data_IF_303633333207
#
_entry.id   IF_303633333207
#
_cell.length_a   1.000
_cell.length_b   1.000
_cell.length_c   1.000
_cell.angle_alpha   90.00
_cell.angle_beta   90.00
_cell.angle_gamma   90.00
#
_symmetry.space_group_name_H-M   'P 1'
#
loop_
_entity.id
_entity.type
_entity.pdbx_description
1 polymer ?
#
# COMPACT_ATOMS: atom_id res chain seq x y z
N UNK A 1 39.79 28.80 -41.17
CA UNK A 1 38.98 28.44 -41.14
C UNK A 1 37.66 29.05 -40.43
N UNK A 2 36.91 29.45 -41.01
CA UNK A 2 35.57 29.17 -41.04
C UNK A 2 34.92 29.49 -39.93
N UNK A 3 33.20 29.63 -40.04
CA UNK A 3 32.79 30.71 -40.94
C UNK A 3 31.49 30.96 -40.12
N UNK A 4 30.84 32.47 -40.33
CA UNK A 4 29.34 32.33 -39.92
C UNK A 4 28.88 33.58 -40.58
N UNK A 5 27.98 33.43 -41.65
CA UNK A 5 27.10 34.11 -42.53
C UNK A 5 25.43 34.47 -42.16
N UNK A 6 25.07 35.04 -42.03
CA UNK A 6 24.20 36.07 -42.92
C UNK A 6 22.70 35.37 -41.64
N UNK A 7 22.24 36.46 -41.30
CA UNK A 7 20.46 36.21 -40.97
C UNK A 7 19.52 36.67 -41.97
N UNK A 8 18.58 36.19 -42.34
CA UNK A 8 17.49 35.49 -43.42
C UNK A 8 16.21 35.49 -42.53
N UNK A 9 15.10 36.66 -42.97
CA UNK A 9 14.32 36.77 -42.16
C UNK A 9 13.58 35.89 -43.52
N UNK A 10 12.28 35.52 -42.97
CA UNK A 10 11.36 34.69 -43.77
C UNK A 10 9.87 34.87 -43.23
N UNK A 11 9.30 35.91 -44.06
CA UNK A 11 7.43 36.29 -43.35
C UNK A 11 7.30 35.38 -44.16
N UNK A 12 6.89 34.30 -43.31
CA UNK A 12 5.31 33.38 -44.16
C UNK A 12 3.86 33.73 -43.92
N UNK A 13 3.82 34.39 -45.03
CA UNK A 13 1.91 34.40 -45.67
C UNK A 13 1.16 33.85 -44.97
N UNK A 14 0.42 34.10 -44.01
CA UNK A 14 -1.20 33.74 -43.35
C UNK A 14 -2.03 33.50 -44.84
N UNK A 15 -1.99 32.60 -45.20
CA UNK A 15 -3.79 32.31 -46.27
C UNK A 15 -4.88 32.06 -45.53
N UNK A 16 -5.93 32.39 -45.55
CA UNK A 16 -7.33 31.82 -44.90
C UNK A 16 -7.45 30.11 -45.97
N UNK A 17 -7.42 29.03 -44.88
CA UNK A 17 -8.12 28.40 -45.36
C UNK A 17 -9.64 28.43 -45.33
N UNK A 18 -10.24 28.07 -46.53
CA UNK A 18 -11.70 28.04 -46.64
C UNK A 18 -12.22 26.81 -45.48
N UNK A 19 -13.02 27.55 -45.16
CA UNK A 19 -13.72 26.78 -43.87
C UNK A 19 -14.64 25.34 -44.08
N UNK A 20 -13.93 24.63 -45.30
CA UNK A 20 -14.94 22.88 -46.03
C UNK A 20 -13.54 21.83 -45.31
N UNK A 21 -12.43 22.30 -45.58
CA UNK A 21 -11.07 21.56 -45.07
C UNK A 21 -11.18 20.57 -43.55
N UNK A 22 -11.82 21.91 -42.84
CA UNK A 22 -11.96 21.84 -41.14
C UNK A 22 -13.09 20.56 -41.31
N UNK A 23 -14.12 20.57 -42.13
CA UNK A 23 -15.23 20.05 -41.62
C UNK A 23 -14.77 17.91 -42.45
N UNK A 24 -13.94 18.18 -43.51
CA UNK A 24 -13.31 16.57 -43.94
C UNK A 24 -12.05 16.44 -43.13
N UNK A 25 -11.31 17.39 -41.77
CA UNK A 25 -10.40 17.07 -41.33
C UNK A 25 -11.40 16.74 -40.23
N UNK A 26 -12.50 16.80 -39.57
CA UNK A 26 -13.33 16.53 -38.53
C UNK A 26 -13.87 15.58 -38.14
N UNK A 27 -14.13 14.86 -39.70
CA UNK A 27 -15.00 13.68 -39.98
C UNK A 27 -13.87 12.42 -39.92
N UNK A 28 -12.62 12.68 -39.82
CA UNK A 28 -11.49 11.53 -39.75
C UNK A 28 -10.88 11.30 -38.47
N UNK A 29 -11.48 11.81 -37.41
CA UNK A 29 -10.90 11.71 -35.84
C UNK A 29 -12.16 10.98 -35.21
N UNK A 30 -13.23 10.39 -35.69
CA UNK A 30 -14.04 9.22 -34.89
C UNK A 30 -14.50 8.39 -35.74
N UNK A 31 -13.61 7.21 -36.36
CA UNK A 31 -13.80 5.71 -36.20
C UNK A 31 -14.02 5.44 -34.61
N UNK A 32 -15.29 5.10 -34.32
CA UNK A 32 -15.59 4.72 -33.17
C UNK A 32 -15.01 3.32 -33.19
N UNK A 33 -13.80 2.99 -32.44
CA UNK A 33 -13.22 1.70 -32.72
C UNK A 33 -14.15 0.76 -32.36
N UNK A 34 -14.26 -0.15 -33.21
CA UNK A 34 -15.36 -1.28 -33.88
C UNK A 34 -13.87 -2.43 -34.01
N UNK A 35 -13.62 -2.83 -32.95
CA UNK A 35 -12.73 -3.76 -32.25
C UNK A 35 -12.09 -3.95 -30.66
N UNK A 36 -11.25 -4.82 -30.66
CA UNK A 36 -10.78 -5.41 -28.82
C UNK A 36 -11.07 -4.07 -28.08
N UNK A 37 -11.63 -4.19 -26.97
CA UNK A 37 -11.94 -3.31 -26.14
C UNK A 37 -11.33 -3.76 -25.06
N UNK A 38 -10.38 -2.87 -24.31
CA UNK A 38 -10.36 -3.16 -22.43
C UNK A 38 -11.52 -2.76 -21.98
N UNK A 39 -11.84 -3.44 -20.91
CA UNK A 39 -13.15 -2.62 -19.84
C UNK A 39 -12.24 -2.51 -18.38
N UNK A 40 -11.69 -3.42 -18.15
CA UNK A 40 -11.25 -3.05 -16.81
C UNK A 40 -10.16 -3.93 -16.59
N UNK A 41 -8.78 -3.83 -15.67
CA UNK A 41 -8.03 -4.04 -15.37
C UNK A 41 -7.86 -4.42 -13.48
N UNK A 42 -7.96 -5.30 -12.60
CA UNK A 42 -7.81 -5.12 -11.27
C UNK A 42 -6.75 -5.65 -10.75
N UNK A 43 -5.90 -4.86 -10.42
CA UNK A 43 -4.74 -5.28 -9.32
C UNK A 43 -4.79 -4.94 -8.16
N UNK A 44 -4.67 -5.49 -6.93
CA UNK A 44 -4.62 -5.01 -5.72
C UNK A 44 -3.35 -3.99 -5.56
N UNK A 45 -4.06 -2.97 -5.15
CA UNK A 45 -2.88 -1.75 -4.56
C UNK A 45 -1.86 -2.47 -3.38
N UNK A 46 -2.61 -3.11 -2.57
CA UNK A 46 -1.84 -3.82 -1.64
C UNK A 46 -2.05 -5.22 -1.29
N UNK A 47 -1.29 -5.81 -0.83
CA UNK A 47 -1.66 -7.44 -0.27
C UNK A 47 -0.53 -7.46 0.93
N UNK A 48 -0.63 -8.31 1.92
CA UNK A 48 -0.09 -8.97 2.75
C UNK A 48 0.89 -10.56 2.44
N UNK A 49 2.33 -9.67 2.77
CA UNK A 49 3.18 -11.48 2.79
C UNK A 49 2.07 -12.67 3.08
N UNK A 50 2.51 -13.76 2.10
CA UNK A 50 1.96 -14.54 2.11
C UNK A 50 0.79 -15.24 1.65
N UNK A 51 0.02 -14.18 1.50
CA UNK A 51 -1.63 -14.28 1.12
C UNK A 51 -1.76 -14.64 -0.67
N UNK A 52 -2.99 -14.56 -0.99
CA UNK A 52 -2.70 -14.80 -2.71
C UNK A 52 -3.66 -13.66 -2.82
N UNK A 53 -3.22 -13.02 -4.54
CA UNK A 53 -4.00 -12.01 -5.50
C UNK A 53 -3.97 -12.44 -6.70
N UNK A 54 -5.74 -11.79 -6.52
CA UNK A 54 -6.42 -12.22 -7.53
C UNK A 54 -5.87 -11.21 -8.82
N UNK A 55 -5.27 -11.38 -9.96
CA UNK A 55 -5.35 -10.24 -10.82
C UNK A 55 -6.95 -10.59 -12.00
N UNK A 56 -6.98 -9.89 -12.12
CA UNK A 56 -8.33 -9.64 -13.27
C UNK A 56 -8.41 -8.36 -14.23
N UNK A 57 -8.32 -9.03 -15.81
CA UNK A 57 -8.62 -8.25 -17.05
C UNK A 57 -9.47 -8.93 -17.27
N UNK A 58 -11.10 -7.83 -18.07
CA UNK A 58 -12.16 -7.66 -18.52
C UNK A 58 -11.39 -7.17 -20.10
N UNK A 59 -12.45 -7.78 -21.05
CA UNK A 59 -12.46 -7.06 -21.79
C UNK A 59 -13.71 -7.75 -22.91
N UNK A 60 -14.01 -7.31 -24.08
CA UNK A 60 -14.87 -7.42 -24.97
C UNK A 60 -14.25 -7.48 -26.29
N UNK A 61 -15.15 -8.62 -27.34
CA UNK A 61 -14.75 -8.65 -28.83
C UNK A 61 -16.07 -8.41 -29.20
N UNK A 62 -16.08 -7.63 -30.43
CA UNK A 62 -16.60 -7.41 -31.46
C UNK A 62 -17.56 -8.67 -32.32
N UNK A 63 -18.82 -8.50 -32.08
CA UNK A 63 -19.81 -10.02 -32.44
C UNK A 63 -19.85 -10.93 -31.73
N UNK A 64 -19.52 -10.92 -30.23
CA UNK A 64 -20.06 -12.01 -28.85
C UNK A 64 -21.55 -11.24 -28.29
N UNK A 65 -22.56 -11.87 -29.44
CA UNK A 65 -23.86 -12.06 -28.82
C UNK A 65 -23.88 -13.22 -27.48
N UNK A 66 -24.23 -13.08 -26.61
CA UNK A 66 -24.09 -13.60 -26.02
C UNK A 66 -25.94 -14.44 -25.87
N UNK A 67 -25.60 -15.79 -26.97
CA UNK A 67 -26.46 -16.86 -27.16
C UNK A 67 -26.38 -18.09 -27.24
N UNK A 68 -26.53 -17.48 -25.23
CA UNK A 68 -26.70 -19.28 -24.42
C UNK A 68 -28.22 -19.48 -23.95
N UNK A 69 -29.01 -20.04 -25.27
CA UNK A 69 -30.50 -20.16 -24.89
C UNK A 69 -30.54 -21.51 -25.91
N UNK A 70 -29.88 -23.00 -25.45
CA UNK A 70 -31.19 -24.34 -25.48
C UNK A 70 -32.61 -23.72 -25.70
N UNK A 71 -33.06 -24.27 -26.62
CA UNK A 71 -34.43 -24.47 -26.69
C UNK A 71 -35.11 -24.92 -28.09
N UNK A 72 -35.80 -26.67 -28.05
CA UNK A 72 -36.10 -27.51 -28.84
C UNK A 72 -37.08 -26.89 -30.15
N UNK A 73 -37.26 -27.64 -31.54
CA UNK A 73 -38.11 -27.81 -31.70
C UNK A 73 -38.52 -27.20 -33.09
N UNK A 74 -38.98 -27.69 -34.11
CA UNK A 74 -39.46 -27.49 -34.96
C UNK A 74 -39.41 -27.69 -36.38
N UNK A 75 -39.78 -28.62 -36.98
CA UNK A 75 -39.48 -29.26 -38.52
C UNK A 75 -40.50 -28.40 -39.51
N UNK A 76 -40.08 -28.04 -40.50
CA UNK A 76 -40.86 -27.61 -41.94
C UNK A 76 -39.72 -27.68 -42.98
N UNK A 77 -40.11 -28.78 -43.96
CA UNK A 77 -39.43 -28.30 -45.19
C UNK A 77 -40.53 -27.22 -46.27
N UNK A 78 -39.91 -26.23 -46.44
CA UNK A 78 -40.12 -25.75 -47.66
C UNK A 78 -38.99 -24.92 -48.61
N UNK A 79 -38.42 -25.48 -49.74
CA UNK A 79 -37.40 -25.43 -50.73
C UNK A 79 -38.14 -24.00 -51.27
N UNK A 80 -37.62 -22.72 -51.40
CA UNK A 80 -38.00 -21.89 -52.00
C UNK A 80 -36.01 -21.51 -52.71
N UNK A 81 -35.74 -21.62 -53.75
CA UNK A 81 -34.31 -20.99 -54.40
C UNK A 81 -34.57 -19.86 -54.82
N UNK A 82 -34.00 -18.22 -54.35
CA UNK A 82 -34.29 -16.99 -54.35
C UNK A 82 -32.76 -16.65 -54.43
N UNK A 83 -32.47 -16.64 -55.29
CA UNK A 83 -30.53 -15.44 -55.49
C UNK A 83 -30.92 -14.60 -54.90
N UNK A 84 -30.70 -14.19 -53.51
CA UNK A 84 -30.02 -12.89 -53.61
C UNK A 84 -28.75 -12.70 -53.31
N UNK A 85 -27.85 -11.88 -54.40
CA UNK A 85 -26.75 -11.73 -54.08
C UNK A 85 -26.46 -10.42 -53.62
N UNK A 86 -27.04 -9.75 -52.59
CA UNK A 86 -26.49 -8.64 -51.45
C UNK A 86 -25.67 -9.75 -50.78
N UNK A 87 -24.21 -9.68 -50.94
CA UNK A 87 -23.52 -9.88 -49.93
C UNK A 87 -23.49 -9.27 -48.60
N UNK A 88 -24.18 -9.12 -47.45
CA UNK A 88 -23.97 -9.02 -46.12
C UNK A 88 -22.69 -8.72 -46.20
N UNK A 89 -21.98 -8.01 -46.06
CA UNK A 89 -20.52 -8.14 -45.42
C UNK A 89 -20.52 -8.87 -43.94
N UNK A 90 -20.12 -10.26 -44.21
CA UNK A 90 -19.55 -10.84 -42.89
C UNK A 90 -18.57 -10.19 -42.28
N UNK A 91 -19.12 -8.98 -41.18
CA UNK A 91 -18.46 -8.84 -40.19
C UNK A 91 -17.58 -9.77 -39.17
N UNK A 92 -16.52 -10.24 -39.87
CA UNK A 92 -15.54 -11.29 -39.21
C UNK A 92 -15.78 -11.19 -37.73
N UNK A 93 -16.50 -12.12 -36.89
CA UNK A 93 -16.25 -12.31 -35.66
C UNK A 93 -15.02 -11.77 -34.91
N UNK A 94 -14.25 -10.81 -34.40
CA UNK A 94 -13.07 -10.73 -33.62
C UNK A 94 -13.03 -11.65 -32.51
N UNK A 95 -11.70 -12.63 -33.14
CA UNK A 95 -11.41 -13.62 -32.02
C UNK A 95 -9.99 -13.34 -30.78
N UNK A 96 -9.88 -13.89 -29.52
CA UNK A 96 -9.24 -13.64 -29.17
C UNK A 96 -7.91 -14.29 -29.90
N UNK A 97 -6.85 -14.05 -30.04
CA UNK A 97 -5.40 -14.62 -30.23
C UNK A 97 -4.96 -14.95 -28.96
N UNK A 98 -4.65 -14.07 -27.50
CA UNK A 98 -3.95 -14.56 -26.63
C UNK A 98 -4.03 -13.43 -25.69
N UNK A 99 -3.65 -13.75 -24.16
CA UNK A 99 -3.98 -12.78 -23.07
C UNK A 99 -2.77 -13.06 -22.35
N UNK A 100 -1.74 -12.16 -22.04
CA UNK A 100 -0.27 -12.11 -21.18
C UNK A 100 -0.50 -11.26 -20.16
N UNK A 101 -0.02 -11.67 -19.23
CA UNK A 101 0.36 -11.06 -17.54
C UNK A 101 1.69 -10.76 -17.09
N UNK A 102 2.16 -9.72 -17.34
CA UNK A 102 3.61 -9.38 -17.33
C UNK A 102 3.48 -8.88 -15.95
N UNK A 103 5.29 -8.90 -15.01
CA UNK A 103 5.56 -8.25 -13.65
C UNK A 103 6.48 -7.57 -14.20
N UNK A 104 6.65 -6.21 -13.76
CA UNK A 104 7.84 -5.23 -13.90
C UNK A 104 8.50 -5.71 -15.75
N UNK A 105 7.55 -5.79 -16.61
CA UNK A 105 7.89 -6.21 -18.00
C UNK A 105 8.50 -7.51 -17.95
N UNK A 106 8.14 -8.34 -16.86
CA UNK A 106 8.70 -9.72 -17.88
C UNK A 106 7.78 -10.64 -17.69
N UNK A 107 7.25 -11.54 -18.96
CA UNK A 107 6.43 -12.26 -19.12
C UNK A 107 6.11 -13.61 -18.03
N UNK A 108 4.74 -13.48 -17.10
CA UNK A 108 4.87 -15.05 -15.87
C UNK A 108 3.80 -15.66 -16.36
N UNK A 109 2.78 -15.40 -17.01
CA UNK A 109 1.26 -15.86 -17.69
C UNK A 109 1.00 -15.30 -19.30
N UNK A 110 0.95 -16.76 -19.57
CA UNK A 110 -0.54 -16.73 -21.14
C UNK A 110 -1.16 -17.63 -21.02
N UNK A 111 -2.50 -17.09 -21.84
CA UNK A 111 -3.69 -18.24 -22.03
C UNK A 111 -3.56 -17.65 -23.55
N UNK A 112 -3.95 -19.21 -24.35
CA UNK A 112 -4.06 -18.48 -25.96
C UNK A 112 -5.03 -20.06 -25.91
N UNK A 113 -6.30 -18.98 -26.69
CA UNK A 113 -7.43 -20.63 -26.44
C UNK A 113 -6.99 -21.55 -27.43
N UNK A 114 -6.32 -21.16 -28.61
CA UNK A 114 -6.31 -22.16 -29.78
C UNK A 114 -5.18 -23.01 -29.57
N UNK A 115 -4.92 -22.87 -28.50
CA UNK A 115 -3.34 -24.31 -27.74
C UNK A 115 -4.01 -25.22 -27.78
N UNK A 116 -3.24 -26.50 -27.79
CA UNK A 116 -3.28 -27.63 -27.39
C UNK A 116 -3.26 -27.89 -25.60
N UNK A 117 -2.34 -26.47 -25.00
CA UNK A 117 -2.63 -26.49 -23.74
C UNK A 117 -2.60 -24.85 -23.77
N UNK A 118 -3.76 -24.45 -23.28
CA UNK A 118 -4.21 -22.93 -23.43
C UNK A 118 -3.61 -21.97 -22.45
N UNK A 119 -3.22 -22.47 -21.27
CA UNK A 119 -2.57 -22.23 -20.13
C UNK A 119 -0.85 -22.19 -20.26
N UNK A 120 -0.23 -21.49 -20.34
CA UNK A 120 1.66 -21.16 -19.64
C UNK A 120 2.01 -20.20 -18.57
N UNK A 121 2.51 -21.02 -17.78
CA UNK A 121 2.84 -19.64 -16.76
C UNK A 121 4.86 -20.09 -16.97
N UNK A 122 5.18 -19.00 -16.41
CA UNK A 122 6.99 -18.79 -16.65
C UNK A 122 7.51 -18.26 -14.87
N UNK A 123 8.53 -19.01 -15.03
CA UNK A 123 8.75 -18.59 -13.50
C UNK A 123 10.01 -17.71 -13.23
N UNK A 124 9.20 -16.40 -12.59
CA UNK A 124 9.74 -15.31 -12.31
C UNK A 124 9.87 -15.35 -10.55
N UNK A 125 10.70 -14.05 -10.17
CA UNK A 125 11.27 -14.28 -9.19
C UNK A 125 9.78 -14.06 -7.92
N UNK A 126 9.49 -14.17 -7.15
CA UNK A 126 8.21 -13.49 -6.45
C UNK A 126 7.21 -13.77 -7.06
N UNK A 127 6.78 -14.35 -8.15
CA UNK A 127 5.42 -14.53 -8.36
C UNK A 127 5.56 -16.55 -8.21
N UNK A 128 4.56 -16.44 -8.25
CA UNK A 128 3.76 -18.42 -7.92
C UNK A 128 2.36 -18.23 -8.48
N UNK A 129 2.29 -18.48 -9.81
CA UNK A 129 0.54 -18.59 -10.22
C UNK A 129 0.15 -19.80 -10.21
N UNK A 130 -1.07 -20.10 -9.49
CA UNK A 130 -2.16 -21.14 -9.43
C UNK A 130 -2.78 -21.19 -11.36
N UNK A 131 -2.30 -22.44 -12.02
CA UNK A 131 -3.09 -22.81 -13.31
C UNK A 131 -4.22 -23.20 -13.00
N UNK A 132 -4.72 -23.77 -12.11
CA UNK A 132 -6.17 -24.42 -11.79
C UNK A 132 -7.03 -23.40 -11.30
N UNK A 133 -6.53 -21.83 -11.04
CA UNK A 133 -7.84 -21.42 -10.58
C UNK A 133 -7.33 -19.98 -10.98
N UNK A 134 -6.45 -20.06 -12.44
CA UNK A 134 -6.52 -18.99 -13.43
C UNK A 134 -7.12 -19.78 -15.04
N UNK A 135 -7.36 -18.40 -15.56
CA UNK A 135 -8.08 -18.91 -16.92
C UNK A 135 -7.39 -17.74 -17.43
N UNK A 136 -8.50 -17.38 -18.55
CA UNK A 136 -8.40 -16.02 -19.62
C UNK A 136 -8.69 -14.57 -19.08
N UNK A 137 -9.64 -14.62 -18.01
CA UNK A 137 -9.98 -13.56 -17.44
C UNK A 137 -9.01 -13.04 -16.28
N UNK A 138 -8.86 -13.95 -15.40
CA UNK A 138 -7.99 -13.69 -14.51
C UNK A 138 -7.25 -14.81 -14.04
N UNK A 139 -5.89 -14.25 -12.94
CA UNK A 139 -4.73 -15.40 -12.61
C UNK A 139 -4.29 -14.73 -11.04
N UNK A 140 -4.50 -16.39 -10.47
CA UNK A 140 -4.41 -16.47 -8.75
C UNK A 140 -3.08 -16.24 -9.02
N UNK A 141 -2.59 -15.84 -7.78
CA UNK A 141 -0.93 -15.54 -7.32
C UNK A 141 -1.02 -15.77 -5.83
N UNK A 142 -0.42 -17.23 -5.65
CA UNK A 142 -0.16 -17.72 -4.27
C UNK A 142 0.87 -17.24 -4.09
N UNK A 143 1.07 -17.35 -1.86
CA UNK A 143 2.40 -16.99 -1.44
C UNK A 143 3.07 -16.00 -1.55
N UNK A 144 2.71 -14.79 -1.50
CA UNK A 144 2.93 -13.48 -2.48
C UNK A 144 4.45 -13.08 -1.15
N UNK A 145 5.05 -12.51 -1.48
CA UNK A 145 6.46 -12.53 -0.92
C UNK A 145 6.73 -10.76 -0.84
N UNK A 146 7.50 -10.28 -0.44
CA UNK A 146 7.81 -9.05 -1.00
C UNK A 146 8.62 -8.08 -2.50
N UNK A 147 8.81 -9.49 -2.86
CA UNK A 147 9.43 -9.71 -4.14
C UNK A 147 8.36 -9.32 -5.28
N UNK A 148 7.49 -9.92 -4.91
CA UNK A 148 6.22 -10.08 -5.90
C UNK A 148 5.39 -8.33 -5.85
N UNK A 149 5.80 -7.39 -5.27
CA UNK A 149 5.74 -5.97 -5.30
C UNK A 149 6.47 -5.50 -6.98
N UNK A 150 5.46 -4.82 -7.28
CA UNK A 150 6.31 -4.31 -8.73
C UNK A 150 4.60 -3.87 -9.34
N UNK A 151 4.89 -3.33 -10.74
CA UNK A 151 3.72 -2.79 -11.57
C UNK A 151 3.51 -4.09 -12.69
N UNK A 152 2.11 -4.75 -12.56
CA UNK A 152 1.52 -5.68 -13.41
C UNK A 152 0.74 -5.44 -14.55
N UNK A 153 1.14 -5.90 -15.57
CA UNK A 153 0.22 -5.96 -17.26
C UNK A 153 -0.22 -6.51 -17.59
N UNK A 154 -1.65 -6.28 -17.91
CA UNK A 154 -2.35 -7.39 -18.89
C UNK A 154 -2.05 -6.97 -20.08
N UNK A 155 -2.07 -7.65 -21.03
CA UNK A 155 -2.42 -7.58 -22.65
C UNK A 155 -2.81 -8.58 -23.12
N UNK A 156 -3.62 -7.95 -24.23
CA UNK A 156 -4.84 -8.81 -24.67
C UNK A 156 -4.91 -8.43 -26.07
N UNK A 157 -4.79 -9.72 -26.75
CA UNK A 157 -4.52 -9.41 -28.46
C UNK A 157 -5.67 -10.20 -29.67
N UNK A 158 -6.01 -9.65 -30.08
CA UNK A 158 -7.27 -10.17 -31.17
C UNK A 158 -6.07 -10.98 -32.49
N UNK A 159 -7.22 -11.91 -32.85
CA UNK A 159 -6.73 -12.87 -33.87
C UNK A 159 -6.61 -11.80 -35.48
N UNK A 160 -6.24 -12.65 -36.29
CA UNK A 160 -6.61 -11.79 -37.95
C UNK A 160 -7.90 -11.94 -37.38
N UNK A 161 -8.47 -10.47 -38.36
CA UNK A 161 -7.64 -9.74 -39.77
C UNK A 161 -7.30 -8.36 -38.53
N UNK A 162 -7.75 -7.90 -37.90
CA UNK A 162 -7.65 -6.60 -37.00
C UNK A 162 -5.99 -6.73 -36.29
N UNK A 163 -5.89 -8.06 -35.73
CA UNK A 163 -4.34 -8.33 -34.91
C UNK A 163 -4.35 -6.81 -33.57
N UNK A 164 -5.74 -6.37 -33.06
CA UNK A 164 -5.95 -5.58 -32.20
C UNK A 164 -4.95 -5.56 -30.82
N UNK A 165 -4.03 -4.96 -30.39
CA UNK A 165 -3.99 -4.93 -28.90
C UNK A 165 -4.32 -3.91 -27.89
N UNK A 166 -4.61 -4.48 -26.80
CA UNK A 166 -5.35 -3.28 -25.84
C UNK A 166 -4.45 -3.68 -24.59
N UNK A 167 -3.77 -3.00 -23.76
CA UNK A 167 -3.26 -3.19 -22.39
C UNK A 167 -3.76 -2.61 -21.42
N UNK A 168 -3.73 -3.04 -19.97
CA UNK A 168 -4.01 -2.04 -19.01
C UNK A 168 -2.89 -2.31 -17.68
N UNK A 169 -2.31 -1.06 -16.83
CA UNK A 169 -1.32 -1.34 -15.72
C UNK A 169 -1.41 -1.42 -14.66
N UNK A 170 -1.45 -1.83 -13.44
CA UNK A 170 -1.25 -1.53 -12.11
C UNK A 170 -0.12 -1.83 -10.83
N UNK A 171 -0.18 -1.18 -9.80
CA UNK A 171 0.97 -1.42 -9.18
C UNK A 171 0.52 -2.08 -7.74
N UNK A 172 0.76 -3.49 -7.75
CA UNK A 172 0.87 -3.67 -5.90
C UNK A 172 1.67 -4.09 -5.22
N UNK A 173 1.59 -3.12 -4.07
CA UNK A 173 2.83 -3.59 -2.84
C UNK A 173 2.43 -4.14 -2.31
N UNK A 174 3.37 -4.90 -1.71
CA UNK A 174 3.47 -6.18 -0.15
C UNK A 174 4.02 -6.07 0.42
N UNK A 175 3.14 -6.25 1.42
CA UNK A 175 3.18 -5.09 2.93
C UNK A 175 3.29 -6.82 3.87
N UNK A 176 4.58 -6.16 4.72
CA UNK A 176 4.98 -7.15 5.50
C UNK A 176 4.98 -6.26 7.18
N UNK A 177 4.14 -6.84 7.14
CA UNK A 177 3.79 -6.64 9.51
C UNK A 177 4.34 -7.40 10.43
N UNK A 178 5.26 -6.45 11.08
CA UNK A 178 6.14 -7.30 12.37
C UNK A 178 5.28 -8.62 13.34
N UNK A 179 5.75 -9.19 13.68
CA UNK A 179 4.91 -10.53 14.53
C UNK A 179 4.65 -9.85 16.20
N UNK A 180 5.59 -8.96 16.27
CA UNK A 180 6.02 -8.45 17.80
C UNK A 180 5.67 -7.02 17.73
N UNK A 181 5.57 -5.99 18.86
CA UNK A 181 5.44 -5.09 18.84
C UNK A 181 7.07 -4.27 18.95
N UNK A 182 6.92 -2.84 19.17
CA UNK A 182 8.09 -2.11 19.34
C UNK A 182 8.46 -2.64 20.78
N UNK A 183 10.19 -2.96 20.82
CA UNK A 183 10.85 -3.10 22.22
C UNK A 183 11.19 -2.02 23.00
N UNK A 184 11.01 -1.29 23.68
CA UNK A 184 11.78 -0.25 24.56
C UNK A 184 12.94 -0.57 25.84
N UNK A 185 13.89 -0.31 25.31
CA UNK A 185 15.07 0.01 26.17
C UNK A 185 15.29 0.55 27.12
N UNK A 186 15.51 0.22 28.45
CA UNK A 186 15.93 1.31 29.38
C UNK A 186 17.17 1.39 30.23
N UNK A 187 17.98 0.83 29.54
CA UNK A 187 19.85 0.44 29.86
C UNK A 187 19.78 -0.26 31.43
N UNK A 188 18.84 -0.66 31.31
CA UNK A 188 18.66 -1.54 32.47
C UNK A 188 17.73 -0.60 34.12
N UNK A 189 17.73 0.52 34.01
CA UNK A 189 17.24 1.09 34.83
C UNK A 189 15.80 1.05 34.96
N UNK A 190 15.08 0.60 36.25
CA UNK A 190 13.65 0.39 36.85
C UNK A 190 13.38 1.76 37.35
N UNK A 191 14.02 2.84 37.30
CA UNK A 191 13.53 4.25 38.22
C UNK A 191 14.73 5.30 37.71
N UNK A 192 13.61 6.54 38.20
CA UNK A 192 14.56 7.46 37.83
C UNK A 192 14.31 8.41 39.09
N UNK A 193 15.33 8.90 39.18
CA UNK A 193 15.17 10.43 40.70
C UNK A 193 14.88 11.82 39.75
N UNK A 194 14.15 12.31 40.64
CA UNK A 194 13.61 13.97 40.05
C UNK A 194 14.71 14.76 39.83
N UNK A 195 15.06 15.35 38.72
CA UNK A 195 16.26 15.78 38.21
C UNK A 195 17.08 15.26 36.92
N UNK A 196 17.31 13.49 37.43
CA UNK A 196 17.91 12.88 36.33
C UNK A 196 17.59 12.68 34.87
N UNK A 197 17.75 12.53 33.88
CA UNK A 197 17.87 12.36 32.62
C UNK A 197 17.53 11.06 32.25
N UNK A 198 16.61 10.72 31.68
CA UNK A 198 15.90 9.76 31.42
C UNK A 198 15.72 8.90 30.23
N UNK A 199 16.62 8.34 29.45
CA UNK A 199 17.21 7.84 28.23
C UNK A 199 16.24 6.89 28.00
N UNK A 200 15.75 6.62 26.96
CA UNK A 200 15.03 5.17 26.60
C UNK A 200 15.28 5.42 25.02
N UNK A 201 15.28 4.25 24.51
CA UNK A 201 15.31 3.37 22.78
C UNK A 201 14.37 2.97 22.53
N UNK A 202 13.34 3.05 21.33
CA UNK A 202 12.38 2.16 21.16
C UNK A 202 12.71 1.54 19.65
N UNK A 203 12.92 0.51 19.53
CA UNK A 203 13.11 -0.76 18.44
C UNK A 203 11.68 -0.79 17.69
N UNK A 204 11.28 -0.84 16.45
CA UNK A 204 10.08 -1.58 16.14
C UNK A 204 10.58 -2.87 15.63
N UNK A 205 9.58 -3.78 15.51
CA UNK A 205 9.52 -5.18 14.68
C UNK A 205 10.15 -4.61 13.12
N UNK A 206 10.70 -5.79 12.71
CA UNK A 206 11.49 -5.45 11.22
C UNK A 206 9.87 -5.50 10.52
N UNK A 207 9.62 -4.67 9.61
CA UNK A 207 8.83 -4.50 8.45
C UNK A 207 9.17 -3.64 7.21
N UNK A 208 7.90 -4.06 6.58
CA UNK A 208 7.84 -3.25 5.04
C UNK A 208 6.48 -2.64 4.65
N UNK A 209 6.08 -1.70 4.43
CA UNK A 209 6.84 -0.07 4.70
C UNK A 209 7.73 -0.35 6.30
N UNK A 210 8.22 0.79 6.26
CA UNK A 210 9.17 1.05 7.85
C UNK A 210 8.18 1.86 8.42
N UNK A 211 7.95 0.98 9.88
CA UNK A 211 6.77 1.79 10.65
C UNK A 211 7.82 2.96 11.34
N UNK A 212 6.67 4.15 11.58
CA UNK A 212 6.32 5.21 11.78
C UNK A 212 6.62 5.17 13.56
N UNK A 213 7.36 5.04 14.36
CA UNK A 213 7.33 5.40 15.52
C UNK A 213 7.19 6.72 16.57
N UNK A 214 6.17 7.16 17.08
CA UNK A 214 6.26 8.23 18.23
C UNK A 214 6.12 7.33 20.09
N UNK A 215 6.20 8.53 20.50
CA UNK A 215 6.64 8.57 21.93
C UNK A 215 5.78 8.86 22.72
N UNK A 216 5.00 8.43 23.51
CA UNK A 216 3.59 8.89 24.70
C UNK A 216 3.95 9.25 25.64
N UNK A 217 3.69 10.23 26.65
CA UNK A 217 4.00 10.60 28.34
C UNK A 217 2.74 10.76 28.85
N UNK A 218 2.72 9.34 29.50
CA UNK A 218 1.18 9.60 30.48
C UNK A 218 -0.11 9.76 29.51
N UNK A 219 -0.31 9.39 28.43
CA UNK A 219 -0.88 9.57 27.10
C UNK A 219 -0.75 10.45 25.98
N UNK A 220 -0.17 11.52 26.59
CA UNK A 220 0.18 12.62 25.67
C UNK A 220 1.27 12.41 25.04
N UNK A 221 0.94 13.07 23.43
CA UNK A 221 2.26 12.74 22.48
C UNK A 221 3.03 13.90 23.23
N UNK A 222 4.59 13.00 22.44
CA UNK A 222 5.86 13.88 22.97
C UNK A 222 5.86 14.58 21.77
N UNK A 223 5.78 15.88 21.17
CA UNK A 223 5.95 16.94 20.38
C UNK A 223 7.09 17.18 20.65
N UNK A 224 8.37 17.56 21.50
CA UNK A 224 9.20 18.48 21.93
C UNK A 224 10.32 18.21 20.86
N UNK A 225 10.99 18.65 19.85
CA UNK A 225 11.76 17.73 18.81
C UNK A 225 13.18 17.17 19.92
N UNK A 226 13.38 18.91 21.01
CA UNK A 226 14.56 18.48 21.92
C UNK A 226 14.86 16.92 22.80
N UNK A 227 13.70 16.31 22.67
CA UNK A 227 12.94 15.27 23.69
C UNK A 227 13.27 13.98 23.16
N UNK A 228 13.24 14.35 21.49
CA UNK A 228 13.21 13.31 20.46
C UNK A 228 13.94 12.95 19.81
N UNK A 229 14.57 11.48 19.97
CA UNK A 229 16.08 11.56 19.06
C UNK A 229 15.72 11.00 17.73
N UNK A 230 16.17 11.32 16.61
CA UNK A 230 15.90 10.05 15.27
C UNK A 230 17.29 9.64 15.05
N UNK A 231 17.03 8.15 14.79
CA UNK A 231 18.15 7.59 14.56
C UNK A 231 17.50 6.81 12.80
N UNK A 232 19.14 6.73 11.74
CA UNK A 232 17.98 6.19 10.92
C UNK A 232 18.25 4.98 10.66
N UNK A 233 16.95 4.65 10.28
CA UNK A 233 16.69 3.27 9.55
C UNK A 233 17.47 1.89 9.27
N UNK A 234 17.66 1.26 9.57
CA UNK A 234 18.41 -0.49 9.40
C UNK A 234 18.12 -1.13 8.11
N UNK A 235 18.19 -1.71 6.95
CA UNK A 235 17.76 -2.47 6.33
C UNK A 235 18.00 -3.81 6.84
N UNK A 236 17.37 -4.60 7.19
CA UNK A 236 17.93 -6.02 7.21
C UNK A 236 17.75 -6.80 6.39
N UNK A 237 17.51 -8.18 6.65
CA UNK A 237 18.05 -9.24 5.69
C UNK A 237 16.68 -8.97 4.56
N UNK A 238 16.39 -9.60 3.50
CA UNK A 238 15.06 -9.15 2.63
C UNK A 238 15.20 -8.25 2.32
N UNK A 239 15.39 -6.91 2.82
CA UNK A 239 14.67 -5.56 2.36
C UNK A 239 13.97 -5.35 3.54
N UNK A 240 13.35 -6.00 4.44
CA UNK A 240 12.50 -5.68 5.53
C UNK A 240 13.57 -4.35 6.80
N UNK A 241 12.10 -3.19 7.25
CA UNK A 241 13.40 -2.24 7.94
C UNK A 241 12.88 -2.11 9.38
N UNK A 242 14.18 -2.04 10.28
CA UNK A 242 13.77 -1.25 11.48
C UNK A 242 14.73 -0.37 11.60
N UNK A 243 12.68 0.39 12.22
CA UNK A 243 13.30 1.91 12.87
C UNK A 243 13.31 1.84 14.41
N UNK A 244 14.61 3.00 14.84
CA UNK A 244 14.81 3.15 16.06
C UNK A 244 14.00 5.03 16.38
N UNK A 245 13.96 4.80 17.80
CA UNK A 245 13.29 6.40 18.15
C UNK A 245 13.51 6.57 19.72
N UNK A 246 14.87 7.73 19.95
CA UNK A 246 15.10 8.04 21.04
C UNK A 246 14.50 8.79 22.15
N UNK A 247 13.98 8.75 23.63
CA UNK A 247 13.51 9.82 23.86
C UNK A 247 14.64 10.18 25.13
N UNK A 248 14.73 11.29 25.08
CA UNK A 248 15.75 11.90 26.03
C UNK A 248 15.17 13.15 26.70
N UNK A 249 14.87 13.09 28.19
CA UNK A 249 14.50 14.06 28.85
C UNK A 249 14.76 14.08 30.23
N UNK A 250 14.79 15.09 31.41
CA UNK A 250 14.92 15.74 32.57
C UNK A 250 13.75 15.05 33.56
N UNK A 251 13.51 14.22 34.32
CA UNK A 251 12.50 13.88 34.78
C UNK A 251 12.06 15.08 36.23
N UNK A 252 10.53 15.15 35.91
CA UNK A 252 10.53 16.60 37.15
C UNK A 252 9.02 15.24 37.65
N UNK A 253 8.60 16.41 38.92
CA UNK A 253 7.46 16.21 39.93
C UNK A 253 6.35 16.00 38.71
N UNK A 254 6.01 17.00 37.68
CA UNK A 254 4.92 17.23 36.83
C UNK A 254 4.92 15.70 36.02
N UNK A 255 5.81 14.63 35.73
CA UNK A 255 5.87 13.53 35.49
C UNK A 255 5.07 12.20 35.68
N UNK A 256 5.33 12.80 37.66
CA UNK A 256 4.84 11.38 37.74
C UNK A 256 3.58 11.76 38.61
N UNK A 257 2.38 10.86 37.87
CA UNK A 257 0.77 10.15 37.93
C UNK A 257 0.61 9.02 39.06
N UNK A 258 -0.05 9.45 40.32
CA UNK A 258 0.08 8.31 41.01
C UNK A 258 1.36 7.69 41.36
N UNK A 259 2.54 8.18 41.48
CA UNK A 259 3.44 7.81 41.46
C UNK A 259 4.57 7.00 40.69
N UNK A 260 3.78 7.35 39.67
CA UNK A 260 4.82 6.36 38.11
C UNK A 260 4.37 7.55 37.18
N UNK A 261 5.46 7.30 35.83
CA UNK A 261 5.05 7.63 34.79
C UNK A 261 5.38 6.57 33.97
N UNK A 262 4.09 6.79 32.89
CA UNK A 262 3.85 5.66 31.83
C UNK A 262 4.24 6.49 30.78
N UNK A 263 5.14 5.36 29.88
CA UNK A 263 5.90 5.80 28.74
C UNK A 263 5.03 4.81 27.71
N UNK A 264 4.74 5.12 26.92
CA UNK A 264 4.36 4.04 25.53
C UNK A 264 4.85 4.46 23.90
N UNK A 265 5.39 3.29 23.61
CA UNK A 265 6.03 3.65 22.38
C UNK A 265 5.09 2.86 21.19
N UNK A 266 4.41 3.49 20.37
CA UNK A 266 3.24 3.42 19.57
C UNK A 266 4.35 2.93 18.03
N UNK A 267 4.37 1.95 17.50
CA UNK A 267 4.64 1.79 15.86
C UNK A 267 3.69 1.72 15.15
N UNK A 268 3.55 2.22 14.42
CA UNK A 268 2.26 2.66 13.14
C UNK A 268 2.83 2.09 11.89
N UNK A 269 2.03 1.35 10.75
CA UNK A 269 2.95 1.02 9.33
C UNK A 269 1.23 1.70 8.77
N UNK A 270 1.89 2.71 8.13
CA UNK A 270 0.61 3.74 6.79
C UNK A 270 1.40 2.61 5.49
N UNK A 271 0.60 2.58 5.07
CA UNK A 271 0.86 2.11 3.48
C UNK A 271 1.07 3.21 2.51
N UNK A 272 2.48 3.16 2.41
CA UNK A 272 2.96 4.02 1.01
C UNK A 272 2.24 3.97 -0.26
N UNK A 273 1.52 4.67 -0.41
CA UNK A 273 0.58 4.45 -1.91
C UNK A 273 1.07 5.25 -2.56
N UNK A 274 1.90 4.52 -4.08
CA UNK A 274 2.49 5.48 -4.84
C UNK A 274 1.39 6.27 -5.70
N UNK A 275 0.75 6.85 -5.74
CA UNK A 275 -0.04 7.18 -6.79
C UNK A 275 0.51 7.81 -7.83
N UNK A 276 0.90 7.17 -8.77
CA UNK A 276 1.52 8.00 -10.06
C UNK A 276 2.67 9.32 -10.09
N UNK A 277 3.84 8.69 -10.39
CA UNK A 277 4.72 9.26 -10.69
C UNK A 277 5.07 10.46 -9.34
N UNK A 278 4.39 11.27 -8.54
CA UNK A 278 4.81 11.71 -7.40
C UNK A 278 4.43 10.62 -6.12
N UNK A 279 5.36 11.42 -5.12
CA UNK A 279 4.69 11.09 -4.09
C UNK A 279 2.98 11.85 -3.54
N UNK A 280 2.07 11.37 -4.31
CA UNK A 280 0.83 11.89 -3.32
C UNK A 280 1.10 11.55 -1.94
N UNK A 281 1.53 12.22 -1.31
CA UNK A 281 1.05 12.32 0.04
C UNK A 281 -0.17 12.54 0.13
N UNK A 282 -1.05 11.45 -0.05
CA UNK A 282 -2.36 11.26 0.01
C UNK A 282 -2.27 11.95 1.28
N UNK A 283 -2.56 12.90 1.89
CA UNK A 283 -3.24 14.19 2.85
C UNK A 283 -4.10 13.30 4.06
N UNK A 284 -3.04 12.93 5.16
CA UNK A 284 -3.61 12.82 6.39
C UNK A 284 -5.13 12.28 7.27
N UNK A 285 -5.74 10.82 5.93
CA UNK A 285 -6.39 10.59 6.61
C UNK A 285 -7.03 8.44 6.56
N UNK A 286 -5.74 8.52 5.71
CA UNK A 286 -5.52 6.94 6.14
C UNK A 286 -5.16 6.32 6.96
N UNK A 287 -5.98 5.40 7.82
CA UNK A 287 -5.75 4.94 8.77
C UNK A 287 -4.43 3.81 8.98
N UNK A 288 -3.60 3.94 9.77
CA UNK A 288 -2.62 3.04 10.43
C UNK A 288 -3.23 1.59 9.88
N UNK A 289 -2.34 0.45 8.98
CA UNK A 289 -2.69 -0.31 8.59
C UNK A 289 -2.68 -1.65 9.60
N UNK A 290 -1.33 -1.18 10.67
CA UNK A 290 -1.37 -2.09 11.78
C UNK A 290 -0.93 -0.85 12.87
N UNK A 291 -1.40 -0.86 14.67
CA UNK A 291 -1.05 0.26 15.16
C UNK A 291 -0.33 -1.03 16.40
N UNK A 292 0.99 -0.92 16.92
CA UNK A 292 1.58 -1.66 17.79
C UNK A 292 2.52 -1.05 19.08
N UNK A 293 1.84 -1.42 20.25
CA UNK A 293 2.11 -0.50 21.06
C UNK A 293 3.19 -1.14 22.03
N UNK A 294 4.49 -0.65 22.74
CA UNK A 294 5.18 -1.14 23.81
C UNK A 294 5.03 -0.05 24.38
N UNK A 295 4.54 -0.72 26.39
CA UNK A 295 4.19 0.54 27.61
C UNK A 295 5.42 0.10 28.72
N UNK A 296 6.28 0.98 29.09
CA UNK A 296 7.04 0.79 30.15
C UNK A 296 6.44 2.26 31.27
N UNK A 297 6.75 0.95 32.41
CA UNK A 297 6.06 2.38 33.60
C UNK A 297 7.41 2.28 34.61
N UNK A 298 7.84 3.34 34.78
CA UNK A 298 8.94 3.66 35.95
C UNK A 298 7.96 4.52 37.05
N UNK A 299 8.57 3.54 38.00
CA UNK A 299 8.20 4.08 39.41
C UNK A 299 9.22 5.20 40.17
N UNK A 300 8.26 5.69 40.83
CA UNK A 300 9.50 6.90 41.55
C UNK A 300 10.20 5.85 42.70
N UNK A 301 11.27 6.14 43.35
CA UNK A 301 12.19 5.79 44.12
C UNK A 301 11.75 6.33 45.39
N UNK A 302 10.97 7.25 45.56
CA UNK A 302 10.77 7.65 46.91
C UNK A 302 9.89 6.88 47.74
N UNK A 303 10.69 5.69 49.09
CA UNK A 303 10.15 5.85 50.31
C UNK A 303 9.43 6.91 50.66
N UNK A 304 8.11 7.87 50.48
CA UNK A 304 7.82 8.45 51.38
C UNK A 304 7.28 7.62 52.70
N UNK A 305 8.57 7.45 53.29
CA UNK A 305 8.70 7.19 54.55
C UNK A 305 8.15 8.54 55.32
N UNK A 306 6.34 8.42 55.46
CA UNK A 306 5.84 9.49 56.70
C UNK A 306 6.67 10.11 57.54
N UNK A 307 7.20 11.03 57.51
CA UNK A 307 8.12 11.73 58.76
C UNK A 307 7.17 12.81 59.44
N UNK A 308 5.99 12.56 59.04
CA UNK A 308 4.75 13.67 59.43
C UNK A 308 4.24 12.35 60.48
N UNK A 309 4.12 11.08 60.32
CA UNK A 309 3.54 10.37 61.53
C UNK A 309 4.82 10.05 62.84
N UNK A 310 5.99 10.28 62.42
CA UNK A 310 6.52 9.99 63.61
C UNK A 310 6.95 11.82 64.38
N UNK A 311 6.44 12.77 63.76
CA UNK A 311 6.58 14.00 64.51
C UNK A 311 5.04 13.88 65.46
N UNK A 312 3.90 13.51 64.84
CA UNK A 312 2.93 13.50 65.82
C UNK A 312 2.78 12.49 66.98
N UNK A 313 3.48 11.29 67.00
CA UNK A 313 3.60 10.60 67.82
C UNK A 313 4.54 10.76 68.95
N UNK A 314 5.39 11.46 68.79
CA UNK A 314 6.65 12.12 69.75
C UNK A 314 5.60 13.59 70.38
N UNK A 315 4.91 14.16 69.60
CA UNK A 315 4.65 14.77 70.29
C UNK A 315 3.36 14.77 71.40
N UNK A 316 2.17 13.80 70.61
CA UNK A 316 1.22 12.96 71.53
C UNK A 316 2.01 12.70 73.21
N UNK A 317 3.27 12.16 72.92
CA UNK A 317 3.90 10.93 73.88
C UNK A 317 4.53 12.54 74.99
N UNK A 318 5.29 13.47 74.13
CA UNK A 318 5.49 14.22 75.40
C UNK A 318 4.38 14.96 75.96
N UNK A 319 3.24 15.21 75.28
CA UNK A 319 2.24 15.74 76.13
C UNK A 319 1.51 14.86 77.46
N UNK A 320 1.42 13.41 76.67
CA UNK A 320 1.19 12.57 78.02
C UNK A 320 2.20 12.66 79.45
N UNK A 321 3.69 12.84 79.18
CA UNK A 321 4.35 12.80 80.00
C UNK A 321 4.43 14.86 80.72
N UNK A 322 3.89 15.12 80.07
CA UNK A 322 3.40 16.74 80.85
C UNK A 322 2.36 16.42 81.81
N UNK A 323 1.57 15.85 81.29
CA UNK A 323 -0.13 15.52 82.46
C UNK A 323 0.34 14.85 83.66
N UNK A 324 0.91 13.63 83.49
CA UNK A 324 1.41 12.93 84.81
C UNK A 324 2.21 13.69 85.48
N UNK A 325 3.14 14.58 85.63
CA UNK A 325 3.69 14.96 86.36
C UNK A 325 3.23 16.49 87.31
N UNK A 326 1.80 16.28 86.72
CA UNK A 326 1.13 17.62 87.27
C UNK A 326 0.28 17.02 88.58
N UNK A 327 0.10 15.57 88.39
CA UNK A 327 -1.25 15.06 89.43
C UNK A 327 -0.65 14.49 90.55
N UNK A 328 0.91 14.42 90.37
CA UNK A 328 1.66 13.79 91.84
C UNK A 328 2.48 15.05 92.38
N UNK A 329 2.07 15.58 92.87
CA UNK A 329 1.91 16.68 93.98
C UNK A 329 1.27 16.99 95.06
#
# INVERSE_FOLDING_TARGET
>A
LMLAPAQETDTMLLLPLNGWVGLLLGFLSISASLGLRLKTVRIPTYKFRSETALLECHYELNGQRKGHSSLEGGNRRHHVYQSDYLGERYEEEEKLYSIKWYKDNEEFYRYVPSASQPIKSYKIEGIRVDPNHSDGTKVLLRSLTLKSSGIYRCEISAEAPSFDSVQGEGRMDVIYVPKDGPHISDGERKSYQIGETMELNCTSGRSYPASTLQWYLNDLLVTDPNSVIHYPSVQNQHGLITTFLGLSMVVNHRHYIDGTIRIKCVASLSPVLWRGGQESIVQWEQPAIDNRVAMLLVKSNGSMHSRHVGLLSVSLLLLAFSTTITFGG
#
